data_IF_643094206091
#
_entry.id   IF_643094206091
#
_cell.length_a   1.000
_cell.length_b   1.000
_cell.length_c   1.000
_cell.angle_alpha   90.00
_cell.angle_beta   90.00
_cell.angle_gamma   90.00
#
_symmetry.space_group_name_H-M   'P 1'
#
loop_
_entity.id
_entity.type
_entity.pdbx_description
1 polymer ?
#
# COMPACT_ATOMS: atom_id res chain seq x y z
N UNK A 1 -24.81 10.63 -14.14
CA UNK A 1 -24.36 10.07 -12.44
C UNK A 1 -23.44 8.83 -12.60
N UNK A 2 -21.95 9.01 -12.05
CA UNK A 2 -21.26 8.06 -11.94
C UNK A 2 -21.92 6.80 -11.30
N UNK A 3 -21.72 5.42 -11.66
CA UNK A 3 -22.86 4.35 -11.34
C UNK A 3 -21.83 4.09 -9.99
N UNK A 4 -22.80 3.31 -9.13
CA UNK A 4 -21.91 3.53 -7.85
C UNK A 4 -20.88 2.29 -7.73
N UNK A 5 -20.95 1.42 -8.74
CA UNK A 5 -19.39 0.90 -9.22
C UNK A 5 -18.25 1.73 -9.30
N UNK A 6 -18.20 3.16 -9.79
CA UNK A 6 -17.37 3.55 -10.02
C UNK A 6 -16.91 4.19 -8.59
N UNK A 7 -18.16 4.45 -7.48
CA UNK A 7 -17.80 5.15 -6.45
C UNK A 7 -17.04 4.36 -5.40
N UNK A 8 -17.60 2.82 -5.36
CA UNK A 8 -16.88 1.92 -4.65
C UNK A 8 -15.40 1.82 -4.54
N UNK A 9 -14.80 2.07 -6.26
CA UNK A 9 -13.34 1.75 -5.98
C UNK A 9 -12.54 3.50 -5.52
N UNK A 10 -13.36 4.59 -5.34
CA UNK A 10 -13.22 5.72 -5.13
C UNK A 10 -12.87 5.61 -3.03
N UNK A 11 -13.53 4.76 -2.58
CA UNK A 11 -13.50 4.87 -1.13
C UNK A 11 -12.48 4.24 -0.59
N UNK A 12 -10.70 4.49 -1.06
CA UNK A 12 -9.64 4.44 -0.18
C UNK A 12 -9.38 5.67 0.70
N UNK A 13 -9.69 5.72 1.63
CA UNK A 13 -9.06 6.65 2.61
C UNK A 13 -7.50 6.54 2.71
N UNK A 14 -6.78 8.08 2.78
CA UNK A 14 -4.98 7.59 2.34
C UNK A 14 -4.80 7.82 3.74
N UNK A 15 -5.57 7.77 5.16
CA UNK A 15 -4.65 7.65 6.36
C UNK A 15 -5.84 7.77 7.37
N UNK A 16 -5.66 7.05 8.73
CA UNK A 16 -6.72 7.38 9.99
C UNK A 16 -5.88 7.59 11.31
N UNK A 17 -6.45 7.81 12.25
CA UNK A 17 -6.05 8.17 13.15
C UNK A 17 -6.28 6.57 14.38
N UNK A 18 -5.19 6.45 14.68
CA UNK A 18 -5.14 5.12 15.50
C UNK A 18 -6.19 5.22 17.28
N UNK A 19 -6.70 6.24 17.79
CA UNK A 19 -7.72 6.44 18.47
C UNK A 19 -9.15 7.01 17.69
N UNK A 20 -10.26 5.80 18.55
CA UNK A 20 -11.57 5.72 17.98
C UNK A 20 -12.23 7.61 17.95
N UNK A 21 -11.66 8.14 18.89
CA UNK A 21 -12.17 9.90 19.35
C UNK A 21 -11.65 10.67 19.96
N UNK A 22 -10.99 12.16 19.82
CA UNK A 22 -10.62 12.65 20.65
C UNK A 22 -10.26 14.61 19.63
N UNK A 23 -9.56 15.18 20.41
CA UNK A 23 -9.13 16.51 19.95
C UNK A 23 -8.07 16.03 18.69
N UNK A 24 -8.05 15.48 17.60
CA UNK A 24 -7.48 15.71 16.59
C UNK A 24 -7.72 16.23 15.42
N UNK A 25 -6.96 17.11 15.42
CA UNK A 25 -7.60 18.26 14.34
C UNK A 25 -6.84 18.19 12.93
N UNK A 26 -7.53 18.15 12.22
CA UNK A 26 -7.16 17.48 10.63
C UNK A 26 -6.61 16.02 10.31
N UNK A 27 -7.19 15.14 11.29
CA UNK A 27 -7.06 13.41 11.11
C UNK A 27 -8.25 12.97 10.70
N UNK A 28 -8.87 12.05 10.00
CA UNK A 28 -9.83 11.60 9.74
C UNK A 28 -9.77 10.52 11.10
N UNK A 29 -11.08 10.22 11.61
CA UNK A 29 -11.31 8.74 12.89
C UNK A 29 -11.66 7.89 11.94
N UNK A 30 -11.89 6.57 12.19
CA UNK A 30 -11.95 4.85 11.84
C UNK A 30 -13.16 5.17 11.79
N UNK A 31 -14.33 5.79 12.80
CA UNK A 31 -15.35 5.58 12.70
C UNK A 31 -16.24 7.01 11.48
N UNK A 32 -15.67 8.30 10.90
CA UNK A 32 -15.79 8.39 9.83
C UNK A 32 -16.22 7.87 8.66
N UNK A 33 -14.57 7.07 8.87
CA UNK A 33 -14.24 6.31 7.38
C UNK A 33 -15.46 4.95 6.92
N UNK A 34 -16.25 4.33 8.45
CA UNK A 34 -17.07 3.14 8.49
C UNK A 34 -18.35 4.02 7.30
N UNK A 35 -18.57 5.44 8.28
CA UNK A 35 -20.04 6.09 7.75
C UNK A 35 -19.98 6.01 6.40
N UNK A 36 -18.85 6.51 5.54
CA UNK A 36 -18.67 6.31 3.84
C UNK A 36 -18.25 4.99 3.40
N UNK A 37 -18.60 3.88 4.34
CA UNK A 37 -18.41 2.44 3.91
C UNK A 37 -17.23 2.16 3.55
N UNK A 38 -15.57 3.07 3.79
CA UNK A 38 -14.42 2.44 3.32
C UNK A 38 -14.16 0.83 3.52
N UNK A 39 -13.68 0.49 2.44
CA UNK A 39 -13.36 -0.75 2.39
C UNK A 39 -11.69 -1.11 2.96
N UNK A 40 -10.92 0.07 2.90
CA UNK A 40 -9.64 0.08 2.86
C UNK A 40 -9.24 0.94 3.29
N UNK A 41 -7.70 1.05 3.98
CA UNK A 41 -7.10 2.30 4.29
C UNK A 41 -6.08 2.41 3.93
N UNK A 42 -4.86 3.29 3.21
CA UNK A 42 -3.57 3.10 3.05
C UNK A 42 -2.93 4.06 4.41
N UNK A 43 -2.04 2.90 4.96
CA UNK A 43 -1.28 3.40 6.04
C UNK A 43 0.24 3.45 5.60
N UNK A 44 1.43 4.41 6.47
CA UNK A 44 2.45 4.22 6.42
C UNK A 44 3.00 4.87 4.92
N UNK A 45 2.33 5.22 4.22
CA UNK A 45 2.80 6.05 2.99
C UNK A 45 4.07 6.64 2.08
N UNK A 46 4.45 6.99 1.69
CA UNK A 46 6.06 6.88 1.68
C UNK A 46 6.03 9.23 1.98
N UNK A 47 4.82 9.36 1.59
CA UNK A 47 4.49 11.21 1.99
C UNK A 47 4.09 11.06 3.50
N UNK A 48 3.80 10.46 4.00
CA UNK A 48 3.04 10.16 5.46
C UNK A 48 4.34 10.16 6.42
N UNK A 49 5.46 9.24 6.53
CA UNK A 49 6.60 8.95 6.87
C UNK A 49 7.43 10.45 7.03
N UNK A 50 7.50 10.69 5.73
CA UNK A 50 8.66 12.03 4.84
C UNK A 50 7.92 13.34 5.66
N UNK A 51 6.58 13.49 5.59
CA UNK A 51 6.23 14.87 5.70
C UNK A 51 5.26 14.89 7.35
N UNK A 52 5.10 13.66 8.02
CA UNK A 52 4.52 13.80 9.02
C UNK A 52 4.93 12.85 9.85
N UNK A 53 6.41 12.35 9.74
CA UNK A 53 6.99 11.60 10.61
C UNK A 53 6.07 10.30 11.10
N UNK A 54 5.47 9.86 10.68
CA UNK A 54 4.62 8.54 10.69
C UNK A 54 5.56 7.61 11.28
N UNK A 55 5.44 6.98 12.02
CA UNK A 55 6.78 5.98 12.19
C UNK A 55 6.10 4.50 12.17
N UNK A 56 6.97 3.63 12.03
CA UNK A 56 6.75 2.09 12.26
C UNK A 56 5.22 1.91 13.45
N UNK A 57 5.78 2.11 14.38
CA UNK A 57 4.73 1.94 15.45
C UNK A 57 3.45 2.47 15.24
N UNK A 58 3.52 3.56 14.87
CA UNK A 58 2.15 4.58 14.64
C UNK A 58 1.31 3.70 13.54
N UNK A 59 1.91 3.48 12.66
CA UNK A 59 1.36 2.61 11.29
C UNK A 59 0.86 1.22 12.18
N UNK A 60 1.43 0.47 13.45
CA UNK A 60 0.94 -0.63 13.64
C UNK A 60 -0.06 -0.63 14.11
N UNK A 61 -0.33 0.62 15.33
CA UNK A 61 -1.54 1.15 16.08
C UNK A 61 -2.73 1.29 15.21
N UNK A 62 -2.77 2.24 13.97
CA UNK A 62 -3.36 2.55 12.92
C UNK A 62 -4.23 1.19 12.18
N UNK A 63 -2.68 0.67 11.89
CA UNK A 63 -3.71 -1.05 11.12
C UNK A 63 -4.23 -1.90 11.67
N UNK A 64 -3.81 -2.10 13.58
CA UNK A 64 -5.04 -2.85 14.63
C UNK A 64 -6.58 -1.93 14.64
N UNK A 65 -6.65 -0.49 14.47
CA UNK A 65 -7.84 0.09 14.84
C UNK A 65 -8.51 0.08 13.39
N UNK A 66 -7.87 -0.58 12.40
CA UNK A 66 -8.33 -0.34 11.43
C UNK A 66 -9.25 -1.62 10.70
N UNK A 67 -8.60 -2.87 11.47
CA UNK A 67 -8.83 -4.30 11.91
C UNK A 67 -9.88 -4.38 12.89
N UNK A 68 -9.86 -4.17 13.65
CA UNK A 68 -10.56 -4.13 15.11
C UNK A 68 -11.87 -3.47 14.33
N UNK A 69 -12.35 -2.53 13.24
CA UNK A 69 -13.23 -1.46 12.62
C UNK A 69 -14.04 -2.57 11.79
N UNK A 70 -13.41 -3.44 11.24
CA UNK A 70 -13.77 -4.40 9.75
C UNK A 70 -13.47 -3.22 8.66
N UNK A 71 -12.04 -2.90 8.62
CA UNK A 71 -11.71 -2.01 7.33
C UNK A 71 -10.02 -2.78 7.29
N UNK A 72 -9.79 -3.26 6.19
CA UNK A 72 -8.70 -3.69 5.71
C UNK A 72 -7.40 -2.89 5.39
N UNK A 73 -6.44 -2.92 6.50
CA UNK A 73 -5.50 -1.38 6.24
C UNK A 73 -3.93 -2.25 4.78
N UNK A 74 -3.93 -1.19 4.01
CA UNK A 74 -3.17 -1.49 2.94
C UNK A 74 -1.37 -0.96 3.57
N UNK A 75 -0.59 -1.61 4.26
CA UNK A 75 0.31 -0.93 4.82
C UNK A 75 1.80 -1.05 3.62
N UNK A 76 1.73 0.26 3.03
CA UNK A 76 3.39 0.97 2.32
C UNK A 76 4.73 0.89 3.28
N UNK A 77 5.36 -0.08 2.40
CA UNK A 77 6.85 -0.33 2.50
C UNK A 77 7.51 0.33 1.69
N UNK A 78 9.07 0.41 2.18
CA UNK A 78 9.43 0.88 0.76
C UNK A 78 11.03 1.37 1.51
N UNK A 79 12.06 2.09 0.22
CA UNK A 79 13.44 2.28 0.50
C UNK A 79 13.69 3.47 -0.24
N UNK A 80 14.77 4.15 -0.23
CA UNK A 80 15.30 5.24 -0.62
C UNK A 80 16.21 4.61 -0.89
N UNK A 81 16.51 5.69 -2.44
CA UNK A 81 17.85 5.07 -3.40
C UNK A 81 18.91 4.77 -2.99
N UNK A 82 19.36 5.41 -1.75
CA UNK A 82 20.47 5.25 -0.80
C UNK A 82 20.75 3.73 -0.40
N UNK A 83 19.51 3.09 0.11
CA UNK A 83 19.40 2.02 0.88
C UNK A 83 19.37 0.70 -0.71
N UNK A 84 18.93 1.44 -1.50
CA UNK A 84 18.76 0.48 -2.65
C UNK A 84 20.16 0.26 -3.42
N UNK A 85 21.27 1.18 -3.26
CA UNK A 85 22.77 1.54 -4.08
C UNK A 85 23.66 0.61 -2.71
N UNK A 86 23.57 0.75 -1.52
CA UNK A 86 24.35 0.14 -0.69
C UNK A 86 23.79 -1.33 -0.07
N UNK A 87 23.14 -1.84 -1.28
CA UNK A 87 22.37 -2.97 -0.40
C UNK A 87 21.18 -3.44 0.17
N UNK A 88 21.19 -2.27 1.66
CA UNK A 88 20.70 -2.56 2.63
C UNK A 88 19.38 -2.51 2.64
N UNK A 89 18.42 -2.47 1.25
CA UNK A 89 17.24 -2.49 0.78
C UNK A 89 16.36 -3.34 1.58
N UNK A 90 16.66 -4.76 0.95
CA UNK A 90 15.74 -5.64 1.41
C UNK A 90 15.57 -5.47 3.03
N UNK A 91 17.17 -5.68 3.80
CA UNK A 91 16.88 -5.36 5.70
C UNK A 91 16.11 -4.21 5.80
N UNK A 92 16.16 -3.27 5.64
CA UNK A 92 15.05 -2.20 5.53
C UNK A 92 13.47 -2.44 5.69
N UNK A 93 13.06 -3.01 4.77
CA UNK A 93 11.81 -3.49 4.22
C UNK A 93 10.82 -4.59 4.99
N UNK A 94 12.09 -5.58 5.27
CA UNK A 94 12.20 -6.38 6.28
C UNK A 94 11.05 -5.80 7.84
N UNK A 95 12.52 -4.80 7.95
CA UNK A 95 12.37 -4.51 9.22
C UNK A 95 10.90 -3.25 9.46
N UNK A 96 10.44 -2.95 8.29
CA UNK A 96 9.45 -2.62 8.39
C UNK A 96 8.27 -2.93 8.91
N UNK A 97 7.96 -4.52 7.80
CA UNK A 97 7.54 -5.33 7.88
C UNK A 97 6.77 -6.20 9.58
N UNK A 98 8.27 -5.95 9.90
CA UNK A 98 8.43 -6.72 11.70
C UNK A 98 7.74 -5.85 12.81
N UNK A 99 7.74 -4.60 12.07
CA UNK A 99 7.21 -3.18 12.95
C UNK A 99 6.28 -3.27 12.97
N UNK A 100 5.39 -3.11 11.55
CA UNK A 100 4.15 -2.32 11.23
C UNK A 100 2.98 -3.36 11.57
N UNK A 101 3.75 -4.70 11.34
CA UNK A 101 2.47 -5.85 11.25
C UNK A 101 2.51 -6.68 12.21
N UNK A 102 1.13 -7.27 12.77
CA UNK A 102 0.89 -7.94 13.87
C UNK A 102 0.89 -9.32 13.43
N UNK A 103 1.45 -10.70 14.71
CA UNK A 103 1.75 -12.00 13.81
C UNK A 103 0.37 -12.77 13.89
N UNK A 104 -0.19 -13.43 12.94
CA UNK A 104 -0.51 -14.92 13.23
C UNK A 104 -2.09 -13.59 12.83
N UNK A 105 -2.05 -13.44 11.36
CA UNK A 105 -3.59 -12.40 10.79
C UNK A 105 -3.76 -13.48 9.51
N UNK A 106 -4.94 -13.12 9.29
CA UNK A 106 -5.68 -14.28 8.51
C UNK A 106 -5.42 -13.47 6.79
N UNK A 107 -5.32 -12.45 6.62
CA UNK A 107 -4.85 -11.76 5.73
C UNK A 107 -4.42 -10.16 5.87
N UNK A 108 -3.46 -9.88 5.04
CA UNK A 108 -2.18 -8.89 5.18
C UNK A 108 -2.02 -8.18 3.48
N UNK A 109 -2.38 -6.75 3.35
CA UNK A 109 -1.75 -6.20 1.94
C UNK A 109 -0.73 -5.51 2.44
N UNK A 110 0.43 -5.54 1.43
CA UNK A 110 1.41 -4.75 1.57
C UNK A 110 1.25 -4.16 -0.03
N UNK A 111 1.67 -2.85 0.09
CA UNK A 111 2.20 -1.87 -1.23
C UNK A 111 3.74 -1.60 -1.29
N UNK A 112 4.15 -1.92 -1.73
CA UNK A 112 5.72 -1.48 -1.57
C UNK A 112 6.35 -0.06 -2.75
N UNK A 113 6.40 0.97 -2.06
CA UNK A 113 6.69 1.82 -2.76
C UNK A 113 8.31 2.06 -2.69
N UNK A 114 8.99 1.64 -3.49
CA UNK A 114 10.15 1.87 -4.92
C UNK A 114 10.43 3.34 -4.09
N UNK A 115 11.13 4.37 -2.99
CA UNK A 115 10.66 5.46 -2.92
C UNK A 115 11.40 6.44 -3.73
N UNK A 116 12.48 5.99 -4.80
CA UNK A 116 13.27 6.42 -5.62
C UNK A 116 12.52 6.63 -6.79
N UNK A 117 11.80 5.49 -7.08
CA UNK A 117 10.83 5.40 -8.25
C UNK A 117 9.15 6.39 -8.14
N UNK A 118 8.49 6.55 -7.09
CA UNK A 118 7.76 7.06 -7.20
C UNK A 118 7.55 8.59 -8.00
N UNK A 119 6.72 8.94 -9.06
CA UNK A 119 6.71 10.14 -9.72
C UNK A 119 7.64 10.45 -10.35
N UNK A 120 8.64 9.32 -10.53
CA UNK A 120 10.17 10.12 -11.42
C UNK A 120 9.80 9.62 -12.94
N UNK A 121 9.18 8.57 -13.09
CA UNK A 121 9.00 7.92 -14.14
C UNK A 121 10.39 7.00 -14.41
N UNK A 122 10.99 6.62 -12.99
CA UNK A 122 12.03 5.73 -13.22
C UNK A 122 11.00 4.46 -12.80
N UNK A 123 11.49 3.28 -13.08
CA UNK A 123 10.38 1.68 -12.66
C UNK A 123 12.02 0.90 -12.00
N UNK A 124 11.65 -0.12 -11.02
CA UNK A 124 12.78 -0.85 -11.19
C UNK A 124 12.15 -2.17 -11.96
N UNK A 125 13.30 -2.78 -12.33
CA UNK A 125 13.22 -4.28 -12.86
C UNK A 125 11.97 -5.00 -12.66
N UNK A 126 11.43 -6.06 -13.40
CA UNK A 126 10.02 -6.80 -12.60
C UNK A 126 10.88 -7.92 -11.84
N UNK A 127 11.93 -7.82 -12.60
CA UNK A 127 12.71 -9.08 -11.66
C UNK A 127 12.93 -8.67 -10.01
N UNK A 128 13.15 -7.48 -9.70
CA UNK A 128 13.71 -6.70 -8.51
C UNK A 128 12.57 -6.56 -7.58
N UNK A 129 11.14 -6.47 -8.27
CA UNK A 129 10.10 -6.42 -8.00
C UNK A 129 9.48 -7.44 -7.43
N UNK A 130 9.84 -8.49 -8.09
CA UNK A 130 9.52 -10.13 -7.50
C UNK A 130 10.33 -10.34 -6.32
N UNK A 131 12.04 -9.64 -6.86
CA UNK A 131 12.74 -10.58 -5.27
C UNK A 131 12.29 -9.43 -4.19
N UNK A 132 11.46 -8.74 -4.14
CA UNK A 132 11.30 -8.04 -2.99
C UNK A 132 9.76 -8.58 -2.44
N UNK A 133 8.71 -9.21 -3.39
CA UNK A 133 7.56 -10.28 -3.34
C UNK A 133 7.59 -11.34 -2.22
N UNK A 134 8.39 -11.72 -2.94
CA UNK A 134 9.29 -13.28 -2.78
C UNK A 134 9.68 -13.23 -1.23
N UNK A 135 10.83 -12.10 -0.87
CA UNK A 135 11.15 -12.21 0.40
C UNK A 135 10.22 -11.65 1.56
N UNK A 136 9.33 -10.26 1.24
CA UNK A 136 7.98 -10.67 2.21
C UNK A 136 7.38 -11.47 2.33
N UNK A 137 7.14 -12.17 1.02
CA UNK A 137 5.94 -12.88 1.45
C UNK A 137 6.37 -14.34 2.52
N UNK A 138 7.15 -14.64 2.10
CA UNK A 138 8.19 -15.77 2.81
C UNK A 138 8.50 -14.85 4.14
N UNK A 139 9.17 -14.00 4.40
CA UNK A 139 9.03 -13.57 5.71
C UNK A 139 7.26 -13.15 6.56
N UNK A 140 6.59 -12.87 6.04
CA UNK A 140 5.34 -13.05 6.62
C UNK A 140 4.60 -14.02 6.83
N UNK A 141 4.79 -15.44 5.94
CA UNK A 141 4.72 -16.70 6.45
C UNK A 141 5.66 -17.34 7.50
N UNK A 142 6.77 -17.05 7.57
CA UNK A 142 7.53 -17.86 8.53
C UNK A 142 8.19 -16.80 9.78
N UNK A 143 8.08 -15.60 9.65
CA UNK A 143 8.37 -15.04 11.00
C UNK A 143 6.81 -14.28 11.57
N UNK A 144 5.88 -14.06 10.70
CA UNK A 144 4.25 -13.28 11.69
C UNK A 144 3.60 -14.39 11.36
N UNK A 145 3.39 -15.85 10.69
CA UNK A 145 2.25 -16.66 10.04
C UNK A 145 1.15 -15.94 10.24
N UNK A 146 1.30 -15.44 8.67
CA UNK A 146 0.50 -14.24 8.02
C UNK A 146 0.08 -15.63 7.23
N UNK A 147 -1.77 -16.09 6.79
CA UNK A 147 -1.69 -17.09 6.28
C UNK A 147 -2.12 -16.37 4.43
N UNK A 148 -1.72 -15.15 4.38
CA UNK A 148 -2.78 -14.62 3.39
C UNK A 148 -1.42 -13.61 2.71
N UNK A 149 -1.18 -13.09 2.03
CA UNK A 149 -0.68 -11.71 1.88
C UNK A 149 -0.87 -11.63 -0.01
N UNK A 150 -0.96 -10.46 -0.07
CA UNK A 150 -1.49 -9.24 -1.10
C UNK A 150 -0.31 -8.56 -1.38
N UNK A 151 0.25 -8.41 -2.51
CA UNK A 151 1.25 -7.55 -2.74
C UNK A 151 0.86 -6.71 -4.22
N UNK A 152 1.18 -5.60 -3.25
CA UNK A 152 0.54 -4.45 -4.50
C UNK A 152 1.90 -3.60 -4.76
N UNK A 153 2.15 -3.27 -6.26
CA UNK A 153 3.16 -2.43 -6.50
C UNK A 153 2.51 -0.82 -6.47
N UNK A 154 3.25 -0.09 -5.60
CA UNK A 154 3.11 1.02 -5.33
C UNK A 154 4.23 2.51 -6.28
N UNK A 155 5.03 2.02 -7.30
CA UNK A 155 5.68 3.04 -7.53
C UNK A 155 5.13 3.99 -8.86
N UNK A 156 5.79 4.55 -9.61
CA UNK A 156 5.53 5.08 -10.92
C UNK A 156 4.78 4.08 -11.74
N UNK A 157 3.51 4.54 -11.99
CA UNK A 157 2.21 3.57 -12.52
C UNK A 157 0.94 4.53 -13.52
N UNK A 158 1.46 4.05 -14.90
CA UNK A 158 0.62 4.81 -15.47
C UNK A 158 -0.49 3.86 -16.45
N UNK A 159 -1.39 4.28 -17.34
CA UNK A 159 -1.59 3.70 -18.01
C UNK A 159 -0.78 2.23 -19.25
N UNK A 160 0.27 2.78 -19.76
CA UNK A 160 1.20 2.45 -20.52
C UNK A 160 1.96 1.36 -20.04
N UNK A 161 2.78 1.64 -18.98
CA UNK A 161 3.08 0.76 -17.82
C UNK A 161 2.89 -0.44 -17.04
N UNK A 162 1.18 -0.25 -16.72
CA UNK A 162 0.46 -1.25 -15.54
C UNK A 162 0.79 -2.58 -16.31
N UNK A 163 0.42 -2.90 -17.61
CA UNK A 163 0.27 -4.29 -17.60
C UNK A 163 1.65 -4.80 -17.67
N UNK A 164 2.39 -4.43 -18.12
CA UNK A 164 3.91 -4.61 -17.89
C UNK A 164 4.57 -4.92 -16.46
N UNK A 165 4.58 -3.96 -16.04
CA UNK A 165 4.50 -4.04 -14.69
C UNK A 165 4.06 -5.27 -14.00
N UNK A 166 2.69 -5.54 -13.87
CA UNK A 166 1.62 -6.21 -13.21
C UNK A 166 1.84 -7.67 -13.59
N UNK A 167 2.05 -7.56 -14.90
CA UNK A 167 2.11 -9.34 -15.31
C UNK A 167 3.78 -9.43 -14.95
N UNK A 168 4.67 -8.94 -15.46
CA UNK A 168 5.73 -9.01 -14.99
C UNK A 168 6.57 -9.07 -14.21
N UNK A 169 5.66 -8.63 -12.79
CA UNK A 169 6.07 -8.78 -11.67
C UNK A 169 5.30 -9.29 -10.67
N UNK A 170 4.63 -10.39 -11.73
CA UNK A 170 3.55 -11.51 -10.57
C UNK A 170 2.95 -10.26 -9.19
N UNK A 171 2.92 -9.48 -9.60
CA UNK A 171 1.81 -8.40 -8.78
C UNK A 171 0.47 -8.35 -8.49
N UNK A 172 -0.10 -8.86 -7.23
CA UNK A 172 -1.85 -8.60 -7.26
C UNK A 172 -2.20 -7.45 -7.26
N UNK A 173 -1.56 -6.36 -7.92
CA UNK A 173 -2.21 -5.53 -8.18
C UNK A 173 -0.89 -4.37 -8.03
N UNK A 174 -1.49 -2.75 -7.98
CA UNK A 174 -1.08 -1.73 -8.23
C UNK A 174 -1.89 -0.77 -7.23
N UNK A 175 -1.04 0.76 -6.65
CA UNK A 175 -1.23 1.34 -5.91
C UNK A 175 -0.90 2.43 -6.68
N UNK A 176 -1.91 3.10 -7.84
CA UNK A 176 -1.68 3.85 -8.51
C UNK A 176 -1.92 5.41 -7.82
N UNK A 177 -1.40 6.03 -8.07
CA UNK A 177 -0.15 7.35 -7.58
C UNK A 177 -1.25 8.66 -8.49
N UNK A 178 -0.55 9.49 -8.73
CA UNK A 178 -0.78 10.62 -9.83
C UNK A 178 -1.92 10.40 -11.59
N UNK A 179 -1.37 9.16 -11.65
CA UNK A 179 -2.70 8.68 -12.99
C UNK A 179 -3.90 8.26 -12.36
N UNK A 180 -3.85 8.45 -11.06
CA UNK A 180 -5.75 7.96 -10.44
C UNK A 180 -6.65 9.12 -10.56
N UNK A 181 -5.96 10.84 -10.60
CA UNK A 181 -6.70 11.53 -10.93
C UNK A 181 -6.81 12.26 -11.71
N UNK A 182 -6.41 11.34 -13.25
CA UNK A 182 -6.58 11.52 -14.98
C UNK A 182 -7.61 10.62 -15.16
N UNK A 183 -8.43 10.88 -15.38
CA UNK A 183 -9.94 10.55 -15.57
C UNK A 183 -9.49 8.99 -16.97
N UNK A 184 -9.09 9.49 -18.00
CA UNK A 184 -8.27 9.25 -19.23
C UNK A 184 -7.63 7.69 -18.68
N UNK A 185 -6.48 8.32 -17.85
CA UNK A 185 -5.49 7.38 -17.71
C UNK A 185 -6.10 6.12 -16.63
N UNK A 186 -6.79 6.57 -15.55
CA UNK A 186 -7.53 5.33 -14.46
C UNK A 186 -8.16 4.83 -15.62
N UNK A 187 -8.99 5.26 -16.25
CA UNK A 187 -9.77 4.40 -17.27
C UNK A 187 -9.67 3.57 -18.08
N UNK A 188 -8.38 3.82 -18.54
CA UNK A 188 -7.80 2.35 -19.45
C UNK A 188 -7.17 1.93 -18.26
N UNK A 189 -6.32 2.24 -17.41
CA UNK A 189 -5.79 1.12 -15.97
C UNK A 189 -6.84 -0.12 -15.55
N UNK A 190 -7.93 0.64 -15.18
CA UNK A 190 -9.28 -0.49 -15.20
C UNK A 190 -9.86 -1.19 -16.29
N UNK A 191 -9.84 -0.93 -17.64
CA UNK A 191 -10.22 -1.70 -18.51
C UNK A 191 -9.44 -2.63 -18.97
N UNK A 192 -7.91 -2.31 -18.42
CA UNK A 192 -7.05 -3.05 -18.62
C UNK A 192 -6.28 -4.04 -17.67
N UNK A 193 -7.08 -3.91 -16.63
CA UNK A 193 -6.82 -4.70 -15.14
C UNK A 193 -8.34 -5.36 -14.94
N UNK A 194 -8.46 -6.31 -16.45
CA UNK A 194 -9.15 -7.82 -16.43
C UNK A 194 -8.79 -8.54 -15.80
N UNK A 195 -8.65 -8.56 -14.36
CA UNK A 195 -7.99 -9.89 -13.61
C UNK A 195 -9.34 -10.99 -13.87
N UNK A 196 -9.17 -11.83 -14.57
CA UNK A 196 -9.67 -13.65 -14.72
C UNK A 196 -9.48 -14.20 -13.01
#
# INVERSE_FOLDING_TARGET
SLDRRQRQMCIRDRDCHYQLNGSFTGDSSITILKDFSCKYVILGHSERRSYYNETNLTVKKKSKICRENGIQPIICVGESFIRRKDGSYMNFILNQIEECIEPNLDEVIVAYEPIWAIGTGETPLNKEINEVKEKINLFLKNSKNVKSAKFLYGGSVDSNNFNEIIIGSDSDGALVGGASVKEEEITKIITNADFN
#
